data_IF_775842177439
#
_entry.id   IF_775842177439
#
_cell.length_a   1.000
_cell.length_b   1.000
_cell.length_c   1.000
_cell.angle_alpha   90.00
_cell.angle_beta   90.00
_cell.angle_gamma   90.00
#
_symmetry.space_group_name_H-M   'P 1'
#
loop_
_entity.id
_entity.type
_entity.pdbx_description
1 polymer ?
#
# COMPACT_ATOMS: atom_id res chain seq x y z
N UNK A 1 27.87 -50.28 7.40
CA UNK A 1 27.56 -51.13 7.93
C UNK A 1 25.65 -50.83 7.95
N UNK A 2 24.95 -51.65 7.21
CA UNK A 2 23.99 -52.37 7.81
C UNK A 2 23.29 -52.36 9.02
N UNK A 3 22.02 -53.02 8.40
CA UNK A 3 20.37 -53.04 8.81
C UNK A 3 19.48 -52.44 9.41
N UNK A 4 17.97 -52.50 9.69
CA UNK A 4 17.62 -53.32 8.73
C UNK A 4 16.01 -53.20 9.32
N UNK A 5 15.09 -52.80 8.25
CA UNK A 5 13.89 -53.65 7.40
C UNK A 5 13.43 -53.96 8.98
N UNK A 6 12.19 -53.92 9.78
CA UNK A 6 10.75 -54.87 9.58
C UNK A 6 9.77 -54.62 9.14
N UNK A 7 8.88 -55.14 8.74
CA UNK A 7 7.36 -55.35 7.97
C UNK A 7 7.14 -56.13 8.96
N UNK A 8 5.59 -55.68 9.24
CA UNK A 8 4.42 -56.55 9.76
C UNK A 8 2.98 -56.21 8.86
N UNK A 9 2.27 -57.19 8.21
CA UNK A 9 1.64 -57.10 7.92
C UNK A 9 0.04 -57.81 8.90
N UNK A 10 -1.33 -57.86 9.11
CA UNK A 10 -2.17 -58.49 9.23
C UNK A 10 -3.98 -58.42 9.04
N UNK A 11 -4.47 -57.72 8.17
CA UNK A 11 -5.19 -58.85 7.65
C UNK A 11 -6.43 -59.60 8.58
N UNK A 12 -7.58 -59.23 8.12
CA UNK A 12 -8.69 -60.16 8.00
C UNK A 12 -10.05 -59.26 7.95
N UNK A 13 -11.16 -58.96 7.53
CA UNK A 13 -12.52 -59.99 6.45
C UNK A 13 -13.08 -60.36 7.69
N UNK A 14 -14.64 -60.16 7.73
CA UNK A 14 -15.87 -60.74 7.33
C UNK A 14 -16.77 -60.47 6.87
N UNK A 15 -17.60 -61.22 5.99
CA UNK A 15 -18.77 -61.00 5.24
C UNK A 15 -19.83 -61.42 6.18
N UNK A 16 -21.29 -61.30 6.23
CA UNK A 16 -22.44 -61.42 6.31
C UNK A 16 -23.40 -60.87 6.46
N UNK A 17 -23.96 -61.52 4.89
CA UNK A 17 -24.91 -61.10 3.73
C UNK A 17 -26.40 -61.85 4.91
N UNK A 18 -27.51 -61.56 4.62
CA UNK A 18 -28.88 -61.81 5.21
C UNK A 18 -30.13 -61.11 4.41
N UNK A 19 -30.60 -62.07 3.28
CA UNK A 19 -31.70 -61.78 3.16
C UNK A 19 -33.02 -62.63 3.66
N UNK A 20 -34.17 -61.75 3.77
CA UNK A 20 -35.70 -62.41 3.58
C UNK A 20 -36.14 -61.78 3.25
N UNK A 21 -37.28 -61.82 1.95
CA UNK A 21 -38.79 -61.85 2.08
C UNK A 21 -39.72 -61.60 2.37
N UNK A 22 -40.13 -61.25 2.78
CA UNK A 22 -41.96 -61.78 3.42
C UNK A 22 -42.74 -60.81 3.22
N UNK A 23 -43.86 -60.98 2.16
CA UNK A 23 -45.51 -60.15 1.58
C UNK A 23 -46.02 -60.77 2.72
N UNK A 24 -47.14 -59.92 3.32
CA UNK A 24 -48.83 -59.81 3.04
C UNK A 24 -49.46 -58.48 3.12
N UNK A 25 -50.38 -58.05 2.53
CA UNK A 25 -51.00 -57.50 2.17
C UNK A 25 -52.43 -56.87 3.39
N UNK A 26 -52.38 -55.86 3.16
CA UNK A 26 -53.90 -55.05 4.29
C UNK A 26 -53.49 -53.89 4.37
N UNK A 27 -54.71 -53.14 3.31
CA UNK A 27 -55.64 -52.00 3.79
C UNK A 27 -55.33 -50.85 4.52
N UNK A 28 -55.00 -49.39 3.90
CA UNK A 28 -56.02 -48.44 4.43
C UNK A 28 -55.29 -47.28 5.62
N UNK A 29 -55.24 -46.10 5.08
CA UNK A 29 -55.67 -44.36 5.07
C UNK A 29 -55.11 -43.89 6.43
N UNK A 30 -53.98 -43.31 6.05
CA UNK A 30 -54.14 -41.65 6.09
C UNK A 30 -53.01 -40.86 5.87
N UNK A 31 -52.84 -40.15 4.59
CA UNK A 31 -52.31 -38.75 4.67
C UNK A 31 -51.77 -37.96 5.54
N UNK A 32 -50.74 -38.10 5.57
CA UNK A 32 -49.44 -36.89 6.33
C UNK A 32 -48.53 -36.95 5.20
N UNK A 33 -48.51 -35.52 4.76
CA UNK A 33 -47.55 -34.78 3.99
C UNK A 33 -46.44 -34.83 4.48
N UNK A 34 -45.29 -35.15 5.12
CA UNK A 34 -44.34 -34.48 5.23
C UNK A 34 -43.18 -34.30 3.77
N UNK A 35 -43.51 -32.87 3.38
CA UNK A 35 -42.42 -32.02 2.55
C UNK A 35 -40.95 -31.97 3.36
N UNK A 36 -40.45 -33.01 2.99
CA UNK A 36 -39.25 -32.70 3.11
C UNK A 36 -38.82 -31.88 1.83
N UNK A 37 -38.76 -30.59 2.53
CA UNK A 37 -38.04 -29.56 1.82
C UNK A 37 -37.02 -29.55 1.82
N UNK A 38 -35.84 -30.66 0.98
CA UNK A 38 -34.73 -30.08 0.83
C UNK A 38 -34.81 -28.87 0.21
N UNK A 39 -34.42 -27.82 1.08
CA UNK A 39 -33.57 -26.45 0.44
C UNK A 39 -31.99 -27.10 -0.20
N UNK A 40 -32.31 -27.12 -1.68
CA UNK A 40 -31.38 -26.59 -2.26
C UNK A 40 -31.11 -25.36 -2.29
N UNK A 41 -29.43 -24.88 -1.22
CA UNK A 41 -29.02 -23.87 -1.26
C UNK A 41 -28.69 -23.97 -2.69
N UNK A 42 -29.16 -22.83 -4.20
CA UNK A 42 -28.59 -22.59 -4.88
C UNK A 42 -27.40 -21.41 -4.32
N UNK A 43 -26.28 -21.79 -4.70
CA UNK A 43 -25.26 -20.91 -4.48
C UNK A 43 -25.59 -19.57 -5.47
N UNK A 44 -26.14 -18.62 -4.45
CA UNK A 44 -26.07 -17.59 -5.41
C UNK A 44 -24.91 -17.33 -6.22
N UNK A 45 -24.80 -17.82 -7.19
CA UNK A 45 -24.10 -17.18 -8.31
C UNK A 45 -23.47 -15.62 -8.19
N UNK A 46 -22.75 -14.69 -7.77
CA UNK A 46 -22.36 -13.57 -7.05
C UNK A 46 -21.62 -13.16 -8.93
N UNK A 47 -21.34 -12.00 -8.80
CA UNK A 47 -20.96 -10.93 -10.02
C UNK A 47 -19.55 -11.40 -10.73
N UNK A 48 -19.36 -11.65 -11.30
CA UNK A 48 -18.14 -12.22 -11.74
C UNK A 48 -17.21 -10.51 -12.17
N UNK A 49 -16.51 -10.09 -11.24
CA UNK A 49 -15.83 -8.58 -11.02
C UNK A 49 -14.66 -8.25 -11.57
N UNK A 50 -14.48 -7.68 -12.17
CA UNK A 50 -13.23 -6.61 -12.77
C UNK A 50 -12.60 -5.56 -11.81
N UNK A 51 -11.83 -5.96 -11.64
CA UNK A 51 -11.14 -4.89 -10.48
C UNK A 51 -9.63 -4.45 -10.63
N UNK A 52 -9.35 -2.97 -10.72
CA UNK A 52 -8.08 -2.55 -11.00
C UNK A 52 -7.52 -1.45 -9.84
N UNK A 53 -6.46 -1.99 -9.59
CA UNK A 53 -5.45 -1.37 -8.39
C UNK A 53 -4.15 -0.71 -9.15
N UNK A 54 -3.84 0.33 -8.43
CA UNK A 54 -2.67 1.07 -8.95
C UNK A 54 -1.18 0.13 -8.25
N UNK A 55 -1.29 0.15 -6.62
CA UNK A 55 -0.41 -0.31 -5.69
C UNK A 55 -0.30 -2.07 -5.90
N UNK A 56 0.65 -2.17 -5.02
CA UNK A 56 0.18 -3.68 -4.48
C UNK A 56 -0.63 -3.78 -3.50
N UNK A 57 -0.35 -2.80 -2.12
CA UNK A 57 -1.55 -2.58 -1.49
C UNK A 57 -2.59 -2.84 -1.59
N UNK A 58 -3.06 -1.97 -2.52
CA UNK A 58 -4.49 -2.42 -2.87
C UNK A 58 -4.99 -3.01 -3.88
N UNK A 59 -4.07 -4.16 -4.19
CA UNK A 59 -4.85 -5.08 -4.53
C UNK A 59 -4.26 -5.87 -4.07
N UNK A 60 -3.44 -6.51 -2.68
CA UNK A 60 -3.61 -7.48 -1.71
C UNK A 60 -5.16 -7.25 -0.96
N UNK A 61 -5.36 -6.05 -0.70
CA UNK A 61 -5.99 -6.04 0.48
C UNK A 61 -7.57 -6.46 -0.42
N UNK A 62 -7.86 -5.97 -1.78
CA UNK A 62 -9.10 -6.23 -2.04
C UNK A 62 -9.15 -7.76 -2.38
N UNK A 63 -7.74 -9.10 -2.31
CA UNK A 63 -7.67 -10.11 -2.56
C UNK A 63 -7.79 -10.72 -1.09
N UNK A 64 -7.64 -9.88 -0.21
CA UNK A 64 -7.83 -10.41 1.35
C UNK A 64 -9.26 -10.02 1.80
N UNK A 65 -10.05 -9.56 1.13
CA UNK A 65 -11.47 -8.90 1.53
C UNK A 65 -12.47 -10.15 0.64
N UNK A 66 -12.35 -10.00 -0.35
CA UNK A 66 -12.83 -11.41 -1.83
C UNK A 66 -12.81 -12.43 -0.80
N UNK A 67 -11.34 -13.23 -0.27
CA UNK A 67 -10.81 -14.54 0.06
C UNK A 67 -10.71 -15.29 -1.12
N UNK A 68 -11.77 -16.56 -0.80
CA UNK A 68 -12.19 -17.56 -1.91
C UNK A 68 -12.67 -17.33 -3.24
N UNK A 69 -13.81 -16.23 -2.80
CA UNK A 69 -13.88 -15.05 -4.15
C UNK A 69 -13.19 -14.90 -4.78
N UNK A 70 -11.96 -14.22 -4.53
CA UNK A 70 -10.85 -13.60 -5.64
C UNK A 70 -10.44 -14.59 -6.57
N UNK A 71 -10.80 -16.02 -7.14
CA UNK A 71 -10.97 -16.95 -7.61
C UNK A 71 -11.44 -16.58 -9.24
N UNK A 72 -13.03 -16.15 -8.60
CA UNK A 72 -14.32 -15.32 -9.83
C UNK A 72 -14.26 -13.90 -9.96
N UNK A 73 -12.47 -13.39 -9.48
CA UNK A 73 -12.63 -12.14 -10.05
C UNK A 73 -11.43 -11.81 -10.81
N UNK A 74 -11.20 -11.02 -11.96
CA UNK A 74 -10.34 -10.46 -13.05
C UNK A 74 -9.67 -9.36 -12.23
N UNK A 75 -8.27 -9.38 -11.13
CA UNK A 75 -8.10 -8.05 -10.37
C UNK A 75 -6.66 -8.51 -10.75
N UNK A 76 -6.55 -6.64 -11.50
CA UNK A 76 -5.45 -6.37 -12.07
C UNK A 76 -4.08 -5.45 -11.15
N UNK A 77 -2.84 -5.61 -11.23
CA UNK A 77 -2.19 -4.70 -10.60
C UNK A 77 -1.53 -3.68 -11.80
N UNK A 78 -1.89 -2.55 -11.66
CA UNK A 78 -0.76 -1.63 -13.03
C UNK A 78 0.61 -1.76 -12.43
N UNK A 79 1.22 -1.31 -11.90
CA UNK A 79 2.69 -1.32 -11.10
C UNK A 79 3.05 -3.00 -10.92
N UNK A 80 3.10 -3.88 -11.46
CA UNK A 80 3.49 -5.37 -11.73
C UNK A 80 4.62 -5.33 -11.91
N UNK A 81 5.52 -4.09 -12.32
CA UNK A 81 7.13 -4.74 -13.06
C UNK A 81 7.86 -3.83 -11.97
N UNK A 82 7.60 -3.49 -10.76
CA UNK A 82 8.34 -2.51 -9.52
C UNK A 82 8.84 -1.49 -10.17
N UNK A 83 8.11 -0.84 -10.93
CA UNK A 83 8.21 0.49 -11.47
C UNK A 83 7.59 0.97 -10.08
N UNK A 84 7.96 2.39 -9.74
CA UNK A 84 7.65 3.28 -8.73
C UNK A 84 6.46 4.22 -8.88
N UNK A 85 5.84 4.29 -8.14
CA UNK A 85 4.35 5.03 -8.04
C UNK A 85 4.80 6.45 -8.79
N UNK A 86 5.92 7.35 -8.40
CA UNK A 86 6.10 8.32 -8.64
C UNK A 86 6.38 9.02 -9.90
N UNK A 87 6.81 7.20 -11.08
CA UNK A 87 7.52 7.65 -12.69
C UNK A 87 6.63 6.47 -13.15
N UNK A 88 5.64 5.87 -12.71
CA UNK A 88 4.13 5.80 -13.22
C UNK A 88 3.70 6.41 -14.54
N UNK A 89 3.60 5.91 -15.22
CA UNK A 89 2.69 6.25 -16.77
C UNK A 89 1.56 5.32 -17.39
N UNK A 90 0.15 5.83 -17.55
CA UNK A 90 -0.47 4.10 -17.84
C UNK A 90 -0.40 4.28 -19.43
N UNK A 91 -0.02 2.91 -19.69
CA UNK A 91 -0.41 2.50 -21.27
C UNK A 91 -2.14 2.58 -21.88
N UNK A 92 -2.29 2.34 -23.03
CA UNK A 92 -3.34 2.28 -23.45
C UNK A 92 -4.12 1.05 -23.33
N UNK A 93 -3.51 0.10 -22.82
CA UNK A 93 -4.12 -1.16 -22.20
C UNK A 93 -4.75 -0.89 -20.73
N UNK A 94 -3.82 -0.23 -19.68
CA UNK A 94 -4.43 -0.05 -18.29
C UNK A 94 -5.11 1.27 -18.47
N UNK A 95 -5.54 1.92 -19.12
CA UNK A 95 -6.84 2.90 -19.87
C UNK A 95 -7.52 2.11 -20.13
N UNK A 96 -7.92 1.10 -20.70
CA UNK A 96 -8.89 0.45 -21.55
C UNK A 96 -9.46 -1.10 -20.29
N UNK A 97 -8.41 -0.97 -19.41
CA UNK A 97 -8.86 -2.14 -17.90
C UNK A 97 -9.65 -1.10 -17.28
N UNK A 98 -8.88 0.35 -17.00
CA UNK A 98 -9.82 0.88 -16.06
C UNK A 98 -10.93 1.48 -16.66
N UNK A 99 -11.06 2.04 -17.65
CA UNK A 99 -12.36 1.80 -18.44
C UNK A 99 -13.50 1.11 -18.58
N UNK A 100 -13.02 -0.49 -18.27
CA UNK A 100 -13.97 -1.29 -18.39
C UNK A 100 -14.21 -2.33 -16.82
N UNK A 101 -13.52 -1.71 -15.73
CA UNK A 101 -13.92 -2.47 -14.81
C UNK A 101 -14.71 -1.63 -13.45
N UNK A 102 -15.04 -2.83 -12.86
CA UNK A 102 -16.65 -2.53 -11.94
C UNK A 102 -15.63 -1.93 -10.74
N UNK A 103 -14.44 -2.02 -10.12
CA UNK A 103 -13.39 -0.89 -9.03
C UNK A 103 -12.52 -0.54 -9.47
N UNK A 104 -11.85 0.88 -9.52
CA UNK A 104 -10.47 0.81 -9.58
C UNK A 104 -10.40 1.90 -8.13
N UNK A 105 -9.11 1.23 -7.72
CA UNK A 105 -8.28 1.58 -6.73
C UNK A 105 -7.27 2.68 -7.18
N UNK A 106 -6.86 3.66 -6.49
CA UNK A 106 -5.61 4.60 -7.01
C UNK A 106 -5.42 5.67 -5.46
N UNK A 107 -4.04 5.59 -5.27
CA UNK A 107 -3.54 6.42 -3.86
C UNK A 107 -4.35 7.93 -3.94
N UNK A 108 -4.31 8.54 -5.35
CA UNK A 108 -4.53 10.09 -5.31
C UNK A 108 -3.23 10.64 -5.28
N UNK A 109 -3.05 11.99 -5.19
CA UNK A 109 -2.03 13.02 -4.80
C UNK A 109 -1.49 13.43 -6.31
N UNK A 110 -0.21 13.60 -6.81
CA UNK A 110 0.30 14.67 -7.65
C UNK A 110 0.84 13.03 -8.63
N UNK A 111 1.36 11.93 -8.04
CA UNK A 111 1.55 10.72 -9.05
C UNK A 111 0.27 10.31 -9.67
N UNK A 112 -0.96 10.39 -8.98
CA UNK A 112 -1.85 9.68 -9.90
C UNK A 112 -2.68 11.73 -10.97
N UNK A 113 -1.85 12.11 -11.03
CA UNK A 113 -2.89 13.11 -11.82
C UNK A 113 -3.56 12.73 -13.07
N UNK A 114 -2.59 11.38 -13.59
CA UNK A 114 -3.00 11.69 -14.88
C UNK A 114 -5.43 10.29 -14.77
N UNK A 115 -4.73 10.23 -13.97
CA UNK A 115 -6.55 9.47 -13.29
C UNK A 115 -7.57 10.36 -13.65
N UNK A 116 -7.67 11.56 -13.36
CA UNK A 116 -8.73 12.18 -13.72
C UNK A 116 -9.17 11.93 -15.12
N UNK A 117 -8.11 12.31 -16.14
CA UNK A 117 -8.30 12.19 -17.66
C UNK A 117 -8.37 10.45 -17.84
N UNK A 118 -8.25 10.00 -17.12
CA UNK A 118 -8.55 8.41 -17.58
C UNK A 118 -9.91 7.73 -17.06
N UNK A 119 -10.07 8.30 -15.88
CA UNK A 119 -11.56 8.46 -15.82
C UNK A 119 -12.86 8.97 -16.54
N UNK A 120 -12.50 9.73 -17.47
CA UNK A 120 -13.48 10.74 -18.28
C UNK A 120 -13.68 9.55 -19.71
N UNK A 121 -12.64 8.55 -19.71
CA UNK A 121 -12.93 7.39 -20.87
C UNK A 121 -14.09 6.02 -20.53
N UNK A 122 -14.25 6.29 -19.26
CA UNK A 122 -15.38 5.27 -18.61
C UNK A 122 -16.23 4.61 -19.74
N UNK A 123 -16.18 3.47 -20.21
CA UNK A 123 -17.33 2.58 -20.71
C UNK A 123 -18.47 2.17 -19.70
N UNK A 124 -17.88 2.17 -18.47
CA UNK A 124 -18.90 1.28 -17.51
C UNK A 124 -19.25 2.08 -16.32
N UNK A 125 -20.36 2.94 -16.59
CA UNK A 125 -21.02 4.04 -15.80
C UNK A 125 -21.27 3.51 -14.37
N UNK A 126 -21.40 2.29 -14.10
CA UNK A 126 -21.81 1.71 -12.77
C UNK A 126 -20.15 1.67 -11.94
N UNK A 127 -19.20 2.17 -12.52
CA UNK A 127 -17.80 1.75 -11.99
C UNK A 127 -18.33 2.38 -10.75
N UNK A 128 -17.36 1.81 -9.76
CA UNK A 128 -16.78 2.55 -8.30
C UNK A 128 -15.77 2.76 -8.52
N UNK A 129 -15.22 3.65 -7.57
CA UNK A 129 -14.17 4.27 -7.47
C UNK A 129 -13.28 4.73 -6.28
N UNK A 130 -12.26 4.43 -5.67
CA UNK A 130 -11.84 4.64 -4.55
C UNK A 130 -10.20 5.38 -4.51
N UNK A 131 -10.36 6.70 -4.11
CA UNK A 131 -9.16 7.55 -4.00
C UNK A 131 -8.93 6.75 -2.53
N UNK A 132 -7.53 6.52 -2.17
CA UNK A 132 -7.38 6.39 -0.27
C UNK A 132 -6.63 7.60 0.12
N UNK A 133 -6.48 8.92 -0.96
CA UNK A 133 -6.42 9.81 0.06
C UNK A 133 -7.88 10.59 0.23
N UNK A 134 -8.95 10.44 -0.23
CA UNK A 134 -9.61 11.17 -0.57
C UNK A 134 -10.85 10.00 0.98
N UNK A 135 -11.03 8.77 0.73
CA UNK A 135 -11.10 7.90 1.71
C UNK A 135 -10.66 7.74 3.05
N UNK A 136 -9.70 8.54 3.54
CA UNK A 136 -9.10 8.48 4.92
C UNK A 136 -9.23 10.23 4.99
N UNK A 137 -9.72 11.11 4.56
CA UNK A 137 -10.44 12.20 4.88
C UNK A 137 -9.38 13.35 5.76
N UNK A 138 -9.80 13.49 7.04
CA UNK A 138 -9.03 14.20 7.07
C UNK A 138 -7.70 13.73 8.87
N UNK A 139 -7.48 11.82 8.25
CA UNK A 139 -6.71 11.70 8.61
C UNK A 139 -5.15 11.64 7.26
N UNK A 140 -5.45 12.26 6.39
CA UNK A 140 -4.14 12.37 5.29
C UNK A 140 -2.99 13.89 6.11
N UNK A 141 -2.01 13.85 5.65
CA UNK A 141 -0.65 14.41 6.50
C UNK A 141 -0.25 15.28 5.22
N UNK A 142 -0.10 16.06 5.28
CA UNK A 142 0.95 16.92 4.67
C UNK A 142 2.32 16.08 4.36
N UNK A 143 3.28 16.43 3.62
CA UNK A 143 4.20 16.09 3.32
C UNK A 143 5.40 17.12 4.03
N UNK A 144 6.17 16.37 5.02
CA UNK A 144 7.24 17.07 6.13
C UNK A 144 8.47 17.17 5.59
N UNK A 145 9.09 18.76 5.25
CA UNK A 145 10.20 18.62 4.90
C UNK A 145 11.41 18.70 6.54
N UNK A 146 12.44 18.12 6.92
CA UNK A 146 12.34 17.91 8.31
C UNK A 146 13.87 18.55 8.27
N UNK A 147 14.59 18.98 9.62
CA UNK A 147 15.93 19.40 9.26
C UNK A 147 16.83 18.56 8.76
N UNK A 148 17.43 19.02 7.65
CA UNK A 148 19.16 18.49 6.76
C UNK A 148 18.30 17.84 5.70
N UNK A 149 16.90 17.91 5.22
CA UNK A 149 16.74 17.30 4.39
C UNK A 149 16.78 17.84 2.96
N UNK A 150 17.38 17.42 1.73
CA UNK A 150 16.78 18.30 0.30
C UNK A 150 15.79 18.37 -0.12
N UNK A 151 15.64 19.63 -0.24
CA UNK A 151 14.48 19.96 -0.83
C UNK A 151 14.30 19.59 -1.95
N UNK A 152 12.96 19.36 -3.00
CA UNK A 152 13.07 19.31 -4.14
C UNK A 152 13.29 20.95 -5.07
N UNK A 153 14.43 21.46 -5.94
CA UNK A 153 14.79 21.99 -6.82
C UNK A 153 13.27 22.05 -7.62
N UNK A 154 12.62 23.19 -7.40
CA UNK A 154 11.40 23.11 -8.07
C UNK A 154 12.37 23.56 -9.68
N UNK A 155 11.83 22.86 -10.53
CA UNK A 155 12.03 23.20 -11.98
C UNK A 155 11.58 24.35 -12.59
N UNK A 156 11.07 25.71 -12.09
CA UNK A 156 10.85 26.87 -12.33
C UNK A 156 12.16 27.44 -13.42
N UNK A 157 11.79 27.45 -14.94
CA UNK A 157 12.41 28.43 -15.50
C UNK A 157 13.63 29.68 -14.96
N UNK A 158 14.79 29.02 -15.05
CA UNK A 158 15.27 29.64 -15.37
C UNK A 158 16.69 30.03 -16.77
N UNK A 159 15.84 31.29 -17.72
CA UNK A 159 16.64 31.49 -18.43
C UNK A 159 17.06 32.93 -17.69
N UNK A 160 18.65 32.84 -17.22
CA UNK A 160 19.21 34.16 -16.54
C UNK A 160 20.56 34.58 -17.20
N UNK A 161 19.98 35.14 -18.18
CA UNK A 161 21.53 35.38 -19.32
C UNK A 161 22.03 36.35 -18.19
N UNK A 162 23.38 36.32 -17.83
CA UNK A 162 24.34 37.34 -16.86
C UNK A 162 24.51 38.42 -17.79
N UNK A 163 24.43 39.38 -17.28
CA UNK A 163 25.34 40.46 -18.03
C UNK A 163 25.07 41.84 -16.88
N UNK A 164 26.24 42.07 -16.42
CA UNK A 164 26.46 43.45 -15.50
C UNK A 164 26.24 44.90 -15.75
N UNK A 165 26.25 45.91 -15.10
CA UNK A 165 26.60 46.63 -14.80
C UNK A 165 25.90 48.18 -15.32
N UNK A 166 25.53 48.56 -14.71
CA UNK A 166 25.13 50.44 -15.28
C UNK A 166 24.48 51.42 -15.26
N UNK A 167 23.54 51.66 -14.21
CA UNK A 167 23.46 53.14 -13.91
C UNK A 167 22.62 54.23 -14.44
N UNK A 168 21.34 55.17 -13.92
CA UNK A 168 21.14 55.69 -13.95
C UNK A 168 19.91 56.55 -14.61
N UNK A 169 19.09 57.37 -13.88
CA UNK A 169 17.94 58.24 -14.47
C UNK A 169 16.86 58.48 -14.64
N UNK A 170 15.72 59.18 -14.33
CA UNK A 170 15.01 59.89 -14.12
C UNK A 170 13.76 60.25 -16.21
N UNK A 171 12.90 59.96 -15.84
CA UNK A 171 11.51 60.66 -15.21
C UNK A 171 10.33 60.20 -16.11
N UNK A 172 9.20 61.02 -15.21
CA UNK A 172 7.86 60.80 -15.39
C UNK A 172 7.30 60.67 -16.91
N UNK A 173 5.67 60.12 -17.03
CA UNK A 173 4.59 60.70 -17.10
C UNK A 173 3.87 59.82 -17.53
N UNK A 174 2.48 59.80 -16.57
CA UNK A 174 0.93 59.31 -16.22
C UNK A 174 0.76 58.86 -18.20
N UNK A 175 -0.37 57.82 -17.79
CA UNK A 175 -1.23 57.13 -18.40
C UNK A 175 -2.30 56.35 -17.47
N UNK A 176 -3.11 56.17 -17.50
CA UNK A 176 -4.64 56.13 -16.50
C UNK A 176 -4.91 55.05 -17.81
N UNK A 177 -4.92 53.54 -17.42
CA UNK A 177 -6.09 52.75 -18.09
C UNK A 177 -6.55 51.50 -17.00
N UNK A 178 -7.54 51.77 -16.76
CA UNK A 178 -7.84 51.02 -15.48
C UNK A 178 -8.42 49.55 -16.30
N UNK A 179 -7.65 48.50 -16.09
CA UNK A 179 -8.21 46.91 -16.41
C UNK A 179 -7.73 45.98 -15.13
N UNK A 180 -8.86 45.62 -14.24
CA UNK A 180 -8.78 44.96 -13.29
C UNK A 180 -8.61 43.72 -13.78
N UNK A 181 -6.96 43.24 -13.59
CA UNK A 181 -6.60 41.78 -13.60
C UNK A 181 -7.47 41.53 -12.42
N UNK A 182 -8.67 40.60 -12.37
CA UNK A 182 -8.41 39.67 -11.32
C UNK A 182 -7.31 38.60 -10.90
N UNK A 183 -6.74 39.17 -10.14
CA UNK A 183 -5.65 37.61 -9.47
C UNK A 183 -6.22 36.92 -8.76
N UNK A 184 -6.68 35.18 -9.41
CA UNK A 184 -7.14 34.74 -9.02
C UNK A 184 -5.81 33.86 -8.25
N UNK A 185 -6.06 34.44 -7.08
CA UNK A 185 -5.15 33.29 -5.83
C UNK A 185 -5.13 32.18 -5.52
N UNK A 186 -4.60 31.40 -6.86
CA UNK A 186 -4.49 30.11 -6.96
C UNK A 186 -4.25 29.65 -5.17
N UNK A 187 -5.14 29.32 -4.44
CA UNK A 187 -4.96 28.18 -2.86
C UNK A 187 -4.23 27.46 -3.29
N UNK A 188 -2.77 27.58 -3.07
CA UNK A 188 -2.23 26.32 -2.87
C UNK A 188 -2.63 25.28 -2.12
N UNK A 189 -2.96 23.96 -3.00
CA UNK A 189 -3.15 23.44 -1.97
C UNK A 189 -2.18 22.14 -1.04
N UNK A 190 -2.84 22.18 0.01
CA UNK A 190 -1.41 21.01 0.81
C UNK A 190 -1.35 20.18 -0.21
N UNK A 191 -0.16 20.11 -0.63
CA UNK A 191 0.75 18.55 -1.05
C UNK A 191 0.56 17.78 0.25
N UNK A 192 0.00 16.26 0.26
CA UNK A 192 -0.54 15.12 1.23
C UNK A 192 0.85 14.16 0.85
N UNK A 193 1.64 13.76 1.94
CA UNK A 193 1.65 13.00 1.21
C UNK A 193 1.34 11.48 1.06
N UNK A 194 1.69 10.77 0.02
CA UNK A 194 0.69 9.73 -0.69
C UNK A 194 1.13 8.60 -0.33
N UNK A 195 1.86 7.93 1.06
CA UNK A 195 2.33 6.99 1.53
C UNK A 195 1.41 6.31 2.33
N UNK A 196 0.10 6.79 2.47
CA UNK A 196 -0.93 6.14 3.18
C UNK A 196 -1.00 5.38 3.70
N UNK A 197 -0.75 4.01 2.95
CA UNK A 197 -0.78 2.68 2.65
C UNK A 197 0.44 1.76 4.22
N UNK A 198 1.37 3.10 4.23
CA UNK A 198 2.31 2.17 5.36
C UNK A 198 1.78 2.87 6.94
N UNK A 199 1.03 3.18 6.85
CA UNK A 199 0.01 2.85 8.31
C UNK A 199 -0.95 2.01 8.40
N UNK A 200 -0.98 0.74 9.43
CA UNK A 200 -2.08 -0.54 9.79
C UNK A 200 -3.23 0.11 9.99
N UNK A 201 -3.27 1.15 10.67
CA UNK A 201 -4.42 1.74 11.02
C UNK A 201 -5.30 2.54 9.92
N UNK A 202 -4.73 2.95 8.54
CA UNK A 202 -5.02 3.49 7.36
C UNK A 202 -5.26 2.73 6.74
N UNK A 203 -4.52 1.37 6.78
CA UNK A 203 -5.13 0.20 5.99
C UNK A 203 -6.31 -0.26 6.42
N UNK A 204 -6.96 -0.67 7.63
CA UNK A 204 -8.17 -1.23 8.05
C UNK A 204 -9.34 -0.08 7.36
N UNK A 205 -9.15 1.44 7.88
CA UNK A 205 -10.07 1.92 7.15
C UNK A 205 -10.36 2.00 6.38
N UNK A 206 -8.97 1.99 4.66
CA UNK A 206 -9.54 1.58 3.71
C UNK A 206 -9.95 0.29 3.16
N UNK A 207 -9.74 -0.86 4.08
CA UNK A 207 -10.12 -2.03 3.63
C UNK A 207 -11.76 -1.69 3.88
N UNK A 208 -11.84 -1.20 5.01
CA UNK A 208 -14.05 -0.89 4.96
C UNK A 208 -13.93 -0.67 4.21
N UNK A 209 -13.91 0.81 3.58
CA UNK A 209 -14.57 1.09 2.34
C UNK A 209 -14.72 0.16 0.58
N UNK A 210 -13.06 0.06 0.90
CA UNK A 210 -13.28 -1.44 -0.04
C UNK A 210 -14.19 -2.60 -0.19
N UNK A 211 -14.33 -2.84 1.58
CA UNK A 211 -15.69 -3.85 1.52
C UNK A 211 -16.71 -3.23 1.31
N UNK A 212 -17.56 -2.51 1.61
CA UNK A 212 -18.70 -1.76 0.95
C UNK A 212 -18.74 -1.56 0.01
N UNK A 213 -17.73 -1.23 -0.98
CA UNK A 213 -18.11 -0.89 -2.06
C UNK A 213 -18.45 -2.48 -2.97
N UNK A 214 -17.09 -3.68 -2.74
CA UNK A 214 -17.27 -4.89 -3.02
C UNK A 214 -18.93 -5.45 -2.32
N UNK A 215 -19.68 -4.90 -1.34
CA UNK A 215 -20.86 -5.18 -1.12
C UNK A 215 -22.13 -4.73 -2.22
N UNK A 216 -21.60 -4.04 -2.55
CA UNK A 216 -22.77 -3.08 -3.56
C UNK A 216 -22.51 -3.87 -4.86
N UNK A 217 -21.53 -3.92 -5.36
CA UNK A 217 -21.13 -4.58 -6.57
C UNK A 217 -21.39 -6.17 -6.57
N UNK A 218 -21.58 -7.15 -5.50
CA UNK A 218 -21.71 -8.03 -5.34
C UNK A 218 -22.40 -8.56 -3.96
N UNK A 219 -23.76 -8.26 -3.86
CA UNK A 219 -24.33 -8.38 -2.65
C UNK A 219 -25.11 -9.64 -2.46
N UNK A 220 -24.23 -11.01 -3.20
CA UNK A 220 -24.40 -12.06 -3.10
C UNK A 220 -23.54 -12.75 -2.02
N UNK A 221 -22.32 -12.28 -2.23
CA UNK A 221 -20.97 -12.36 -0.90
C UNK A 221 -20.74 -11.30 -0.24
N UNK A 222 -21.74 -10.31 0.00
CA UNK A 222 -21.40 -9.45 1.23
C UNK A 222 -21.46 -9.59 2.33
N UNK A 223 -21.99 -10.78 3.03
CA UNK A 223 -21.91 -11.47 4.66
C UNK A 223 -20.23 -12.32 4.56
N UNK A 224 -19.60 -12.51 3.48
CA UNK A 224 -18.28 -13.55 3.17
C UNK A 224 -17.09 -12.19 3.51
N UNK A 225 -17.13 -10.60 2.52
CA UNK A 225 -16.51 -10.05 2.75
C UNK A 225 -16.49 -9.30 3.70
N UNK A 226 -17.27 -9.39 4.71
CA UNK A 226 -17.97 -8.86 6.06
C UNK A 226 -16.90 -9.34 6.91
N UNK A 227 -17.13 -10.96 6.80
CA UNK A 227 -16.80 -11.93 7.81
C UNK A 227 -14.64 -11.36 7.66
N UNK A 228 -14.47 -11.82 6.34
CA UNK A 228 -13.14 -11.81 5.66
C UNK A 228 -12.48 -10.42 6.34
N UNK A 229 -13.13 -9.02 5.91
CA UNK A 229 -12.67 -7.87 6.66
C UNK A 229 -12.02 -7.68 7.93
N UNK A 230 -13.24 -8.26 8.86
CA UNK A 230 -13.38 -8.66 10.33
C UNK A 230 -11.89 -9.52 10.65
N UNK A 231 -11.81 -10.39 10.30
CA UNK A 231 -10.52 -11.46 10.02
C UNK A 231 -9.15 -10.72 10.08
N UNK A 232 -9.25 -9.83 8.58
CA UNK A 232 -8.15 -9.12 8.59
C UNK A 232 -7.68 -7.66 9.25
N UNK A 233 -9.02 -7.38 9.33
CA UNK A 233 -8.80 -6.15 10.79
C UNK A 233 -7.85 -6.46 12.09
N UNK A 234 -8.57 -7.48 12.44
CA UNK A 234 -7.96 -8.93 13.09
C UNK A 234 -6.37 -8.77 13.71
N UNK A 235 -6.54 -9.40 12.50
CA UNK A 235 -4.60 -9.31 12.38
C UNK A 235 -3.44 -8.23 12.08
N UNK A 236 -4.80 -6.99 11.36
CA UNK A 236 -3.71 -5.91 11.34
C UNK A 236 -3.74 -5.00 13.02
N UNK A 237 -4.64 -5.08 13.84
CA UNK A 237 -5.05 -4.74 14.91
C UNK A 237 -3.43 -5.38 15.85
N UNK A 238 -3.73 -6.57 15.69
CA UNK A 238 -3.04 -7.62 16.45
C UNK A 238 -1.33 -6.87 15.78
N UNK A 239 -1.07 -6.77 14.99
CA UNK A 239 0.22 -6.38 14.28
C UNK A 239 0.62 -4.47 14.86
N UNK A 240 -0.48 -3.72 14.71
CA UNK A 240 -0.60 -2.65 15.12
C UNK A 240 -0.11 -2.16 16.98
N UNK A 241 -0.23 -3.54 17.05
CA UNK A 241 -0.41 -3.55 18.59
C UNK A 241 1.41 -4.13 19.03
N UNK A 242 1.60 -4.80 18.29
CA UNK A 242 3.17 -5.29 18.50
C UNK A 242 4.28 -4.15 17.77
N UNK A 243 3.90 -3.84 17.08
CA UNK A 243 4.53 -2.05 16.72
C UNK A 243 4.41 -1.41 17.72
N UNK A 244 3.69 -0.94 18.06
CA UNK A 244 3.41 0.23 19.44
C UNK A 244 4.39 -0.46 20.64
N UNK A 245 4.28 -1.45 20.80
CA UNK A 245 5.00 -2.04 22.02
C UNK A 245 6.61 -2.22 22.03
N UNK A 246 7.07 -2.36 20.52
CA UNK A 246 8.22 -2.55 20.27
C UNK A 246 8.68 -1.35 20.30
N UNK A 247 8.35 0.07 20.22
CA UNK A 247 8.52 1.07 19.59
C UNK A 247 8.14 1.82 21.16
N UNK A 248 7.40 1.71 22.30
CA UNK A 248 7.29 1.59 23.81
C UNK A 248 8.73 1.29 24.42
N UNK A 249 9.10 0.45 24.13
CA UNK A 249 10.25 -0.69 24.80
C UNK A 249 11.63 -0.18 24.05
N UNK A 250 11.89 0.76 23.15
CA UNK A 250 13.08 1.48 22.69
C UNK A 250 13.40 2.66 23.84
N UNK A 251 14.69 2.44 23.97
CA UNK A 251 15.56 3.76 24.90
C UNK A 251 15.74 4.76 23.56
N UNK A 252 15.94 4.60 22.20
CA UNK A 252 16.27 5.59 21.25
C UNK A 252 14.95 5.08 20.48
N UNK A 253 14.12 6.28 20.15
CA UNK A 253 13.17 6.31 19.29
C UNK A 253 13.25 6.99 18.03
N UNK A 254 14.48 7.28 17.13
CA UNK A 254 15.06 8.10 15.85
C UNK A 254 15.44 6.84 14.98
N UNK A 255 14.62 7.26 13.99
CA UNK A 255 15.51 6.59 12.99
C UNK A 255 16.43 7.32 11.26
N UNK A 256 17.01 7.28 10.93
CA UNK A 256 17.69 7.86 9.64
C UNK A 256 17.89 7.21 8.73
N UNK A 257 17.69 7.48 7.63
CA UNK A 257 17.47 6.88 6.43
C UNK A 257 18.71 7.78 5.11
N UNK A 258 19.22 6.76 4.97
CA UNK A 258 20.20 7.67 4.05
C UNK A 258 19.07 7.18 2.42
N UNK A 259 18.50 7.19 2.20
CA UNK A 259 17.49 7.48 0.97
C UNK A 259 16.15 8.56 1.17
N UNK A 260 14.92 8.83 0.41
CA UNK A 260 13.81 9.07 0.52
C UNK A 260 12.90 8.90 1.75
N UNK A 261 11.84 9.31 1.78
CA UNK A 261 11.39 9.04 3.31
C UNK A 261 9.66 8.71 3.19
N UNK A 262 9.41 7.69 2.45
CA UNK A 262 7.95 7.89 2.24
C UNK A 262 7.13 7.07 3.78
N UNK A 263 7.55 7.05 4.75
CA UNK A 263 7.35 6.28 5.96
C UNK A 263 6.84 7.27 7.37
N UNK A 264 6.03 8.55 6.28
CA UNK A 264 5.52 9.95 7.05
C UNK A 264 4.06 9.31 8.23
N UNK A 265 3.37 8.11 7.94
CA UNK A 265 2.17 7.88 8.70
C UNK A 265 2.65 6.28 9.38
N UNK A 266 3.61 5.68 9.32
CA UNK A 266 4.37 4.92 10.03
C UNK A 266 4.78 5.40 11.20
N UNK A 267 5.67 6.49 11.18
CA UNK A 267 6.67 7.02 12.02
C UNK A 267 5.74 8.02 13.44
N UNK A 268 4.71 8.25 12.53
CA UNK A 268 3.52 9.20 13.13
C UNK A 268 3.03 8.22 14.08
N UNK A 269 1.65 7.25 13.33
CA UNK A 269 1.09 6.01 14.21
C UNK A 269 2.28 5.77 15.39
N UNK A 270 3.44 5.38 15.80
CA UNK A 270 4.27 5.62 16.80
C UNK A 270 4.91 6.51 17.64
N UNK A 271 4.93 7.24 17.07
CA UNK A 271 5.53 8.74 17.70
C UNK A 271 7.32 8.94 17.39
N UNK A 272 7.92 7.88 16.60
CA UNK A 272 9.38 8.16 16.24
C UNK A 272 9.62 9.21 15.67
N UNK A 273 10.68 9.77 15.86
CA UNK A 273 11.28 10.86 15.24
C UNK A 273 12.27 10.23 13.93
N UNK A 274 12.57 10.92 13.37
CA UNK A 274 13.17 10.71 11.42
C UNK A 274 14.18 11.69 11.33
N UNK A 275 15.45 11.53 10.97
CA UNK A 275 16.35 12.10 9.65
C UNK A 275 16.21 11.44 8.64
N UNK A 276 16.31 12.38 7.24
CA UNK A 276 16.37 11.61 5.80
C UNK A 276 16.96 12.05 4.94
N UNK A 277 17.46 12.13 3.75
CA UNK A 277 17.92 12.78 2.59
C UNK A 277 16.74 13.27 1.82
N UNK A 278 15.83 12.65 1.50
CA UNK A 278 14.82 13.36 1.02
C UNK A 278 12.91 13.28 1.80
N UNK A 279 12.35 13.85 0.97
CA UNK A 279 10.76 13.17 1.09
C UNK A 279 10.24 12.47 0.63
N UNK A 280 9.29 11.82 0.82
CA UNK A 280 8.96 10.37 -0.07
C UNK A 280 8.60 10.48 -1.08
N UNK A 281 8.13 11.35 -1.68
CA UNK A 281 7.99 11.93 -3.09
C UNK A 281 9.01 11.85 -4.12
N UNK A 282 10.10 12.19 -3.63
CA UNK A 282 11.16 12.75 -4.19
C UNK A 282 12.00 11.43 -5.30
N UNK A 283 11.66 12.22 -6.38
CA UNK A 283 12.86 11.32 -7.63
C UNK A 283 14.07 11.89 -7.41
N UNK A 284 14.90 12.52 -6.34
CA UNK A 284 16.28 12.66 -6.36
C UNK A 284 16.49 11.13 -5.96
N UNK A 285 18.27 11.19 -6.87
CA UNK A 285 18.85 9.90 -6.87
C UNK A 285 20.76 10.64 -5.87
N UNK A 286 20.65 11.21 -6.18
CA UNK A 286 21.97 12.05 -5.44
C UNK A 286 21.50 13.22 -4.33
N UNK A 287 22.22 12.78 -2.97
CA UNK A 287 22.50 13.99 -2.25
C UNK A 287 23.25 14.96 -2.30
N UNK A 288 23.07 16.27 -2.01
CA UNK A 288 24.14 17.14 -1.63
C UNK A 288 25.37 17.02 -0.59
N UNK A 289 26.17 17.18 -0.65
CA UNK A 289 27.31 17.00 0.33
C UNK A 289 26.82 17.44 1.75
N UNK A 290 26.31 18.63 2.06
CA UNK A 290 25.34 19.02 3.14
C UNK A 290 24.29 18.66 3.65
N UNK A 291 23.64 17.70 2.94
CA UNK A 291 22.67 16.76 3.65
C UNK A 291 23.72 15.39 4.02
N UNK A 292 24.46 14.85 3.15
CA UNK A 292 25.27 14.11 3.89
C UNK A 292 25.83 14.10 4.85
N UNK A 293 26.71 15.58 5.33
CA UNK A 293 27.38 15.40 5.93
C UNK A 293 26.21 15.94 7.09
N UNK A 294 25.56 16.73 7.43
CA UNK A 294 24.28 16.35 8.25
C UNK A 294 23.88 15.45 8.78
N UNK A 295 23.58 14.64 7.62
CA UNK A 295 22.75 13.38 8.21
C UNK A 295 24.46 12.22 9.00
N UNK A 296 25.22 12.61 8.44
CA UNK A 296 26.64 11.71 9.09
C UNK A 296 26.96 12.59 10.44
N UNK A 297 26.75 13.43 10.69
CA UNK A 297 26.58 14.19 12.14
C UNK A 297 25.79 14.47 13.28
N UNK A 298 24.26 13.71 12.38
CA UNK A 298 23.55 13.02 13.88
C UNK A 298 23.48 11.92 13.92
N UNK A 299 23.99 11.02 12.99
CA UNK A 299 24.37 9.65 13.02
C UNK A 299 25.42 9.75 14.52
N UNK A 300 26.12 10.26 14.42
CA UNK A 300 27.57 10.72 15.61
C UNK A 300 26.62 10.99 16.52
N UNK A 301 26.05 12.26 16.76
CA UNK A 301 25.36 12.78 17.90
C UNK A 301 24.43 11.99 18.49
N UNK A 302 23.79 11.20 17.71
CA UNK A 302 22.40 10.52 18.32
C UNK A 302 22.97 8.84 18.79
N UNK A 303 24.38 8.89 18.06
CA UNK A 303 24.63 7.06 18.99
C UNK A 303 24.01 6.03 17.67
N UNK A 304 23.76 6.83 16.91
CA UNK A 304 22.45 5.93 15.45
C UNK A 304 23.65 4.33 15.02
N UNK A 305 23.06 3.31 15.40
CA UNK A 305 23.85 1.82 14.80
C UNK A 305 23.54 1.62 13.46
N UNK A 306 22.13 1.65 12.51
CA UNK A 306 21.85 1.62 11.43
C UNK A 306 21.78 3.08 11.01
N UNK A 307 21.59 2.91 9.72
CA UNK A 307 21.27 3.86 8.00
C UNK A 307 20.20 2.74 8.01
N UNK A 308 18.70 3.61 7.61
CA UNK A 308 17.82 3.11 6.58
C UNK A 308 17.74 3.46 5.54
N UNK A 309 17.59 2.28 4.44
CA UNK A 309 16.86 2.69 3.08
C UNK A 309 15.89 2.02 2.63
N UNK A 310 14.91 2.69 1.88
CA UNK A 310 14.21 1.42 1.11
C UNK A 310 14.52 0.08 0.56
N UNK A 311 13.68 -0.59 -0.21
CA UNK A 311 13.91 -1.53 -1.18
C UNK A 311 14.63 -1.11 -2.19
N UNK A 312 15.34 -2.16 -2.83
CA UNK A 312 16.28 -1.68 -3.88
C UNK A 312 17.55 -1.91 -4.03
N UNK A 313 17.89 -1.57 -5.09
CA UNK A 313 19.75 -2.14 -4.82
C UNK A 313 20.56 -0.76 -4.76
N UNK A 314 20.29 -0.13 -5.30
CA UNK A 314 20.97 1.80 -4.79
C UNK A 314 20.87 1.96 -2.97
N UNK A 315 22.12 1.75 -2.74
CA UNK A 315 22.46 2.18 -1.28
C UNK A 315 23.82 2.96 -1.03
N UNK A 316 23.95 3.91 -2.02
CA UNK A 316 24.94 4.28 -2.72
C UNK A 316 25.09 5.72 -1.67
N UNK A 317 24.03 6.41 -1.02
CA UNK A 317 24.15 7.83 -0.12
C UNK A 317 23.68 7.08 1.25
N UNK A 318 23.38 6.25 1.68
CA UNK A 318 23.57 5.56 2.94
C UNK A 318 25.29 5.00 3.51
N UNK A 319 25.49 4.46 2.27
CA UNK A 319 27.15 4.09 2.28
C UNK A 319 27.87 4.96 2.43
N UNK A 320 27.85 6.24 2.10
CA UNK A 320 28.49 7.32 2.08
C UNK A 320 28.08 8.00 3.27
N UNK A 321 26.96 8.38 3.66
CA UNK A 321 26.72 8.61 5.30
C UNK A 321 27.59 8.61 5.91
N UNK A 322 27.59 6.77 6.36
CA UNK A 322 28.73 5.98 6.71
C UNK A 322 30.08 6.41 6.62
N UNK A 323 30.30 6.47 5.41
CA UNK A 323 32.23 7.06 5.69
C UNK A 323 32.33 8.05 5.93
N UNK A 324 31.47 8.99 6.28
CA UNK A 324 31.72 10.59 6.73
C UNK A 324 31.19 10.30 8.46
N UNK A 325 30.63 9.26 8.91
CA UNK A 325 31.03 9.20 10.09
C UNK A 325 32.16 8.83 11.29
N UNK A 326 31.92 9.11 12.08
CA UNK A 326 33.38 9.12 13.05
C UNK A 326 34.12 7.58 12.93
N UNK A 327 32.91 6.46 13.48
CA UNK A 327 33.29 4.84 13.75
C UNK A 327 33.09 4.25 12.28
N UNK A 328 32.45 4.51 11.46
CA UNK A 328 32.48 4.10 10.49
C UNK A 328 32.03 2.43 9.70
N UNK A 329 31.28 2.18 11.33
CA UNK A 329 30.54 1.16 10.93
C UNK A 329 29.50 0.75 11.54
N UNK A 330 28.59 1.50 11.15
CA UNK A 330 27.18 1.35 10.84
C UNK A 330 26.69 0.81 9.86
N UNK A 331 25.33 -0.15 10.18
CA UNK A 331 25.11 -1.46 9.67
C UNK A 331 23.65 -0.67 8.59
N UNK A 332 23.17 -0.89 7.42
CA UNK A 332 22.48 -0.70 6.46
C UNK A 332 21.50 -1.73 7.01
N UNK A 333 20.20 -0.74 7.27
CA UNK A 333 19.12 -2.04 7.18
C UNK A 333 18.03 -1.01 6.53
N UNK A 334 17.29 -2.28 5.80
CA UNK A 334 16.15 -2.07 4.94
C UNK A 334 14.53 -2.24 5.28
N UNK A 335 13.60 -0.78 5.15
CA UNK A 335 12.42 -1.08 4.90
C UNK A 335 11.44 -1.15 4.07
N UNK A 336 10.91 -1.98 3.82
CA UNK A 336 10.37 -1.79 2.61
C UNK A 336 8.86 -1.14 2.39
N UNK A 337 8.96 0.04 1.57
CA UNK A 337 7.83 0.81 1.13
C UNK A 337 6.61 0.53 0.48
N UNK A 338 6.89 -0.97 0.09
CA UNK A 338 5.58 -1.62 -1.45
C UNK A 338 5.90 -0.82 -2.42
N UNK A 339 6.57 0.21 -3.02
CA UNK A 339 6.49 1.06 -4.35
C UNK A 339 7.31 -0.09 -5.23
N UNK A 340 7.87 -0.95 -5.12
CA UNK A 340 8.14 -1.96 -5.63
C UNK A 340 8.05 -3.27 -5.88
N UNK A 341 6.66 -3.45 -5.80
CA UNK A 341 6.76 -4.56 -5.57
C UNK A 341 6.38 -5.41 -7.22
N UNK A 342 6.70 -6.14 -7.15
CA UNK A 342 6.77 -7.23 -8.72
C UNK A 342 6.09 -8.39 -8.48
N UNK A 343 5.44 -8.70 -9.56
CA UNK A 343 4.36 -9.62 -9.91
C UNK A 343 5.24 -11.48 -9.57
N UNK A 344 6.12 -11.63 -9.69
CA UNK A 344 7.17 -12.00 -8.94
C UNK A 344 7.22 -12.35 -7.50
N UNK A 345 7.27 -11.31 -6.64
CA UNK A 345 6.78 -10.99 -4.96
C UNK A 345 5.74 -11.73 -5.55
N UNK A 346 4.22 -11.31 -5.92
CA UNK A 346 3.54 -11.90 -5.27
C UNK A 346 3.30 -13.27 -5.63
N UNK A 347 3.96 -14.21 -6.73
CA UNK A 347 3.71 -15.32 -6.79
C UNK A 347 4.58 -16.09 -5.35
N UNK A 348 5.19 -15.73 -5.48
CA UNK A 348 6.29 -15.70 -4.29
C UNK A 348 5.73 -15.98 -3.01
N UNK A 349 4.41 -15.00 -3.12
CA UNK A 349 3.20 -15.61 -1.60
C UNK A 349 3.40 -14.17 -0.90
N UNK A 350 4.03 -13.47 -1.23
CA UNK A 350 4.66 -11.93 -0.67
C UNK A 350 2.58 -11.28 -0.33
N UNK A 351 2.49 -10.64 1.05
CA UNK A 351 1.51 -10.13 1.14
C UNK A 351 1.80 -8.57 2.24
N UNK A 352 0.59 -8.00 1.75
CA UNK A 352 1.13 -6.76 2.80
C UNK A 352 1.07 -6.73 3.64
N UNK A 353 0.40 -7.57 4.81
CA UNK A 353 0.57 -7.83 6.26
C UNK A 353 2.02 -8.28 6.15
N UNK A 354 2.27 -9.60 5.62
CA UNK A 354 3.68 -10.36 5.58
C UNK A 354 4.67 -8.98 5.68
N UNK A 355 5.01 -7.97 4.55
CA UNK A 355 5.51 -7.40 4.32
C UNK A 355 5.88 -6.42 5.85
N UNK A 356 5.09 -5.44 6.09
CA UNK A 356 4.55 -5.01 7.56
C UNK A 356 4.96 -6.03 8.62
N UNK A 357 5.04 -7.31 8.95
CA UNK A 357 5.48 -7.89 9.83
C UNK A 357 7.11 -7.97 9.42
N UNK A 358 7.82 -8.37 8.44
CA UNK A 358 9.35 -7.77 8.14
C UNK A 358 9.81 -6.53 8.60
N UNK A 359 8.88 -5.51 7.96
CA UNK A 359 9.38 -4.11 8.60
C UNK A 359 9.30 -4.28 9.98
N UNK A 360 8.72 -4.83 11.23
CA UNK A 360 8.62 -4.88 12.45
C UNK A 360 9.75 -5.43 12.62
N UNK A 361 10.30 -6.44 12.12
CA UNK A 361 11.84 -7.15 12.52
C UNK A 361 12.68 -6.20 12.18
N UNK A 362 12.70 -5.59 11.15
CA UNK A 362 13.85 -4.21 11.29
C UNK A 362 13.82 -3.12 12.02
N UNK A 363 12.41 -3.12 12.22
CA UNK A 363 12.27 -1.55 13.45
C UNK A 363 12.79 -2.26 14.68
N UNK A 364 12.13 -3.55 15.21
CA UNK A 364 13.22 -3.71 16.48
C UNK A 364 14.80 -3.61 16.64
N UNK A 365 15.13 -3.83 15.31
CA UNK A 365 16.88 -3.94 15.06
C UNK A 365 17.17 -2.43 14.87
N UNK A 366 16.59 -1.89 14.68
CA UNK A 366 17.24 0.08 14.01
C UNK A 366 16.76 0.61 15.73
N UNK A 367 15.37 0.62 16.11
CA UNK A 367 15.57 1.09 17.63
C UNK A 367 16.31 0.43 18.69
N UNK A 368 17.41 -0.80 19.01
CA UNK A 368 18.27 -1.16 19.88
C UNK A 368 19.87 -0.75 19.62
#
# INVERSE_FOLDING_TARGET
MKFKRWMAMATAAVLAIGTLAGCAQGEKKAETTAASSAESSAAASGKHLKIVATIFPEYDWVRQILGDEAKNADITLLLDKGVDLHSYQPNAEDIAKISECDLFLYVGGESDGWVKDALKEGKNPDRKVINLLEALGNNTKEEEVVEGMQAEEEEGSKDSESTAASQAAESQAAGESTAASAESEEEECPEYDEHVWLSLRNAESICEVITEDLKSLDSAHAAVYEANLKKYTEQLDSLDQQYTDVVKAAANKTLLFGDRFPFRYLVDDYGIKYYAAFVGCSAETEASFETVSFLAKKMDELGLKHVMTIEGPNKKIAETIIQNTKDKNQDILTLNSMQSTTEQDIESGETYLGIMQQNLEVLKKALQ
#
